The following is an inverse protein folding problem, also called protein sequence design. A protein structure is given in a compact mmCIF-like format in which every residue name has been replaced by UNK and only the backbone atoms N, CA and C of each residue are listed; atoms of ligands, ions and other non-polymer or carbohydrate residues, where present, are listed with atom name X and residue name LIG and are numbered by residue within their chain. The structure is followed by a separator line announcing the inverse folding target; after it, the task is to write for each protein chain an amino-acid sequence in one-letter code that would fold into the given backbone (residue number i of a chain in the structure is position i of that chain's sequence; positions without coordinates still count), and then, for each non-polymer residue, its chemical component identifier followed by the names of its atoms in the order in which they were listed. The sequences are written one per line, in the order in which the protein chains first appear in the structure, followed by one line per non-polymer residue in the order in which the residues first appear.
data_IF_885155119172
#
_entry.id   IF_885155119172
#
_cell.length_a   1.000
_cell.length_b   1.000
_cell.length_c   1.000
_cell.angle_alpha   90.00
_cell.angle_beta   90.00
_cell.angle_gamma   90.00
#
_symmetry.space_group_name_H-M   'P 1'
#
loop_
_entity.id
_entity.type
_entity.pdbx_description
1 polymer ?
#
# COMPACT_ATOMS: atom_id res chain seq x y z
N UNK A 1 7.06 8.49 2.37
CA UNK A 1 5.62 8.57 1.56
C UNK A 1 5.18 7.40 2.11
N UNK A 2 4.43 7.00 3.26
CA UNK A 2 3.94 5.70 3.45
C UNK A 2 2.74 5.34 2.28
N UNK A 3 2.22 4.38 2.22
CA UNK A 3 1.32 3.42 1.63
C UNK A 3 -0.31 4.31 1.93
N UNK A 4 -0.46 4.98 3.10
CA UNK A 4 -1.39 6.12 3.20
C UNK A 4 -1.23 7.69 2.92
N UNK A 5 0.11 8.16 2.76
CA UNK A 5 0.29 9.09 2.71
C UNK A 5 0.41 9.12 0.60
N UNK A 6 0.34 7.81 0.28
CA UNK A 6 0.65 7.82 -1.38
C UNK A 6 -0.91 7.82 -2.00
N UNK A 7 -1.47 6.99 -0.94
CA UNK A 7 -3.29 7.00 -1.57
C UNK A 7 -3.55 8.40 -1.48
N UNK A 8 -3.03 8.90 -0.43
CA UNK A 8 -3.90 10.80 0.12
C UNK A 8 -3.43 11.24 -1.30
N UNK A 9 -2.40 11.56 -1.26
CA UNK A 9 -1.97 12.48 -2.60
C UNK A 9 -2.65 12.46 -3.99
N UNK A 10 -3.33 12.04 -4.08
CA UNK A 10 -4.74 12.08 -5.29
C UNK A 10 -5.77 12.54 -5.26
N UNK A 11 -6.03 13.08 -3.50
CA UNK A 11 -7.32 13.08 -2.88
C UNK A 11 -8.29 14.41 -3.14
N UNK A 12 -7.44 15.25 -3.18
CA UNK A 12 -8.17 16.45 -4.01
C UNK A 12 -7.95 16.86 -5.39
N UNK A 13 -7.26 15.94 -6.00
CA UNK A 13 -7.07 16.38 -7.85
C UNK A 13 -8.25 14.99 -8.26
N UNK A 14 -8.14 13.94 -7.85
CA UNK A 14 -8.88 12.98 -8.05
C UNK A 14 -9.63 12.01 -7.03
N UNK A 15 -10.79 13.07 -6.58
CA UNK A 15 -11.52 12.69 -5.42
C UNK A 15 -12.13 11.23 -5.64
N UNK A 16 -12.93 10.93 -6.65
CA UNK A 16 -13.80 9.59 -7.04
C UNK A 16 -12.55 8.26 -7.16
N UNK A 17 -11.45 8.10 -7.99
CA UNK A 17 -9.72 7.70 -8.26
C UNK A 17 -9.77 7.50 -6.33
N UNK A 18 -9.76 8.45 -6.12
CA UNK A 18 -8.87 8.21 -4.42
C UNK A 18 -9.90 7.43 -3.45
N UNK A 19 -11.14 7.70 -3.67
CA UNK A 19 -11.70 7.06 -2.62
C UNK A 19 -12.34 5.74 -3.11
N UNK A 20 -11.81 4.74 -4.93
CA UNK A 20 -11.84 3.98 -5.38
C UNK A 20 -10.07 3.15 -4.65
N UNK A 21 -9.12 3.86 -4.67
CA UNK A 21 -8.38 3.32 -4.39
C UNK A 21 -8.12 3.32 -2.90
N UNK A 22 -8.39 4.01 -1.94
CA UNK A 22 -8.74 3.91 -0.60
C UNK A 22 -9.33 2.61 0.08
N UNK A 23 -10.67 2.48 -0.68
CA UNK A 23 -11.37 1.45 -0.75
C UNK A 23 -10.43 0.05 -0.81
N UNK A 24 -10.05 -0.46 -1.91
CA UNK A 24 -8.95 -1.36 -2.22
C UNK A 24 -7.42 -1.47 -1.69
N UNK A 25 -7.15 -0.60 -0.98
CA UNK A 25 -5.97 -0.50 0.11
C UNK A 25 -6.37 -0.92 1.61
N UNK A 26 -7.58 -0.27 2.02
CA UNK A 26 -8.16 -0.79 3.16
C UNK A 26 -8.29 -2.07 2.84
N UNK A 27 -9.28 -2.52 2.00
CA UNK A 27 -9.76 -4.48 1.80
C UNK A 27 -8.26 -4.88 1.87
N UNK A 28 -7.42 -4.54 1.08
CA UNK A 28 -6.11 -5.03 1.35
C UNK A 28 -5.68 -5.64 2.80
N UNK A 29 -5.28 -4.64 3.44
CA UNK A 29 -4.52 -4.29 4.89
C UNK A 29 -5.99 -5.27 5.90
N UNK A 30 -7.15 -5.53 5.57
CA UNK A 30 -7.98 -6.02 6.22
C UNK A 30 -7.82 -7.47 5.60
N UNK A 31 -7.48 -8.09 4.26
CA UNK A 31 -7.34 -9.45 4.01
C UNK A 31 -5.92 -9.94 4.45
N UNK A 32 -5.57 -11.53 4.12
CA UNK A 32 -4.47 -12.31 4.03
C UNK A 32 -3.74 -11.86 2.78
N UNK A 33 -4.05 -11.12 2.10
CA UNK A 33 -3.06 -10.92 0.60
C UNK A 33 -2.19 -10.37 0.65
N UNK A 34 -1.16 -10.75 -0.18
CA UNK A 34 0.43 -10.45 0.84
C UNK A 34 0.48 -9.36 -0.30
N UNK A 35 1.77 -8.47 -0.24
CA UNK A 35 2.29 -7.22 -0.62
C UNK A 35 2.43 -7.70 -2.08
N UNK A 36 2.68 -8.88 -2.52
CA UNK A 36 3.05 -9.16 -4.02
C UNK A 36 1.67 -8.45 -4.89
N UNK A 37 0.47 -9.37 -4.05
CA UNK A 37 -0.97 -8.72 -4.21
C UNK A 37 -1.42 -7.28 -4.27
N UNK A 38 -0.96 -6.45 -3.48
CA UNK A 38 -1.10 -4.93 -3.09
C UNK A 38 -0.19 -4.60 -4.71
N UNK A 39 1.03 -5.04 -5.11
CA UNK A 39 1.58 -4.72 -6.49
C UNK A 39 1.00 -4.78 -7.46
N UNK A 40 0.17 -5.77 -7.45
CA UNK A 40 -1.00 -6.41 -8.64
C UNK A 40 -2.28 -5.47 -8.78
N UNK A 41 -2.28 -5.04 -7.84
CA UNK A 41 -3.87 -4.32 -7.65
C UNK A 41 -3.85 -3.07 -7.75
N UNK A 42 -2.95 -2.21 -7.16
CA UNK A 42 -2.71 -1.17 -7.60
C UNK A 42 -1.82 -0.78 -8.54
N UNK A 43 -1.69 -1.56 -9.23
CA UNK A 43 -0.94 -1.82 -10.85
C UNK A 43 -2.29 -1.53 -11.89
N UNK A 44 -2.96 -2.67 -11.45
CA UNK A 44 -4.66 -2.85 -12.27
C UNK A 44 -5.16 -1.90 -11.80
N UNK A 45 -5.29 -1.28 -10.71
CA UNK A 45 -6.10 0.05 -10.42
C UNK A 45 -5.83 1.25 -11.30
N UNK A 46 -4.47 1.27 -11.53
CA UNK A 46 -3.83 2.99 -12.05
C UNK A 46 -4.36 2.33 -13.67
N UNK A 47 -4.13 1.22 -14.45
CA UNK A 47 -4.52 0.98 -15.42
C UNK A 47 -5.77 0.84 -15.99
N UNK A 48 -6.69 1.24 -15.19
CA UNK A 48 -8.19 1.21 -15.17
C UNK A 48 -8.82 2.84 -14.91
N UNK A 49 -7.66 3.65 -14.07
CA UNK A 49 -8.71 4.84 -13.50
C UNK A 49 -8.23 6.07 -15.00
N UNK A 50 -9.18 6.58 -15.39
CA UNK A 50 -9.24 7.72 -16.24
C UNK A 50 -9.07 9.12 -15.44
N UNK A 51 -7.63 9.34 -15.51
CA UNK A 51 -7.35 10.28 -14.27
C UNK A 51 -7.15 11.67 -15.46
N UNK A 52 -8.02 12.76 -14.72
CA UNK A 52 -8.31 14.02 -15.55
C UNK A 52 -7.08 14.57 -16.44
N UNK A 53 -5.92 14.29 -15.67
CA UNK A 53 -4.92 14.58 -16.64
C UNK A 53 -3.78 13.24 -16.74
N UNK A 54 -3.19 13.60 -17.93
CA UNK A 54 -1.70 12.92 -17.86
C UNK A 54 -0.51 13.36 -16.70
N UNK A 55 -0.80 14.12 -16.14
CA UNK A 55 0.44 14.64 -14.95
C UNK A 55 -0.12 14.09 -13.91
N UNK A 56 -1.40 14.50 -13.40
CA UNK A 56 -1.71 13.63 -12.06
C UNK A 56 -1.66 11.87 -12.08
N UNK A 57 -1.57 11.29 -13.28
CA UNK A 57 -1.19 10.08 -13.59
C UNK A 57 0.21 9.64 -13.59
N UNK A 58 1.29 10.52 -14.13
CA UNK A 58 2.53 10.56 -14.77
C UNK A 58 3.24 10.34 -12.73
N UNK A 59 2.83 11.57 -11.78
CA UNK A 59 2.99 11.79 -10.76
C UNK A 59 2.71 10.74 -9.46
N UNK A 60 1.88 10.03 -9.75
CA UNK A 60 0.92 8.69 -9.18
C UNK A 60 1.57 8.13 -9.40
N UNK A 61 2.25 7.60 -10.65
CA UNK A 61 2.97 6.50 -10.59
C UNK A 61 4.62 6.76 -10.31
N UNK A 62 4.88 7.62 -10.61
CA UNK A 62 6.60 8.11 -10.06
C UNK A 62 6.45 8.01 -8.75
N UNK A 63 5.30 7.97 -7.69
CA UNK A 63 5.63 8.34 -6.54
C UNK A 63 5.16 7.09 -5.98
N UNK A 64 4.26 6.17 -6.84
CA UNK A 64 4.10 4.64 -6.30
C UNK A 64 5.01 3.50 -6.83
N UNK A 65 6.28 4.34 -7.97
CA UNK A 65 7.07 3.16 -8.57
C UNK A 65 8.56 3.67 -7.27
N UNK A 66 8.18 4.97 -6.49
CA UNK A 66 9.53 5.09 -5.26
C UNK A 66 9.50 4.38 -4.27
N UNK A 67 7.62 4.47 -3.87
CA UNK A 67 7.16 3.68 -2.87
C UNK A 67 7.91 2.15 -3.14
N UNK A 68 7.34 1.72 -4.14
CA UNK A 68 7.67 0.34 -4.62
C UNK A 68 9.01 -0.09 -4.42
N UNK A 69 9.76 0.63 -4.98
CA UNK A 69 11.46 0.75 -4.70
C UNK A 69 11.85 0.11 -3.34
N UNK A 70 11.37 0.90 -2.56
CA UNK A 70 12.01 1.05 -1.34
C UNK A 70 11.14 -0.33 -0.29
N UNK A 71 9.67 -0.21 0.00
CA UNK A 71 8.92 -0.76 0.75
C UNK A 71 8.53 -2.33 0.02
N UNK A 72 8.87 -2.45 -1.14
CA UNK A 72 8.63 -3.72 -1.75
C UNK A 72 9.50 -4.33 -2.32
N UNK A 73 10.34 -4.25 -2.98
CA UNK A 73 11.46 -4.91 -3.40
C UNK A 73 12.44 -4.37 -2.24
N UNK A 74 13.18 -3.37 -1.77
CA UNK A 74 13.45 -3.50 -1.00
C UNK A 74 13.18 -4.10 0.43
N UNK A 75 12.02 -4.98 0.67
CA UNK A 75 11.32 -5.25 1.72
C UNK A 75 12.55 -6.42 2.85
N UNK A 76 12.99 -7.23 2.41
CA UNK A 76 13.95 -8.20 2.92
C UNK A 76 15.41 -7.35 3.58
N UNK A 77 15.55 -5.89 3.48
CA UNK A 77 16.14 -4.89 4.56
C UNK A 77 15.75 -4.47 5.27
N UNK A 78 14.18 -4.54 5.18
CA UNK A 78 13.49 -3.67 6.62
C UNK A 78 12.99 -4.47 7.73
N UNK A 79 13.26 -3.70 8.77
CA UNK A 79 12.81 -4.35 10.00
C UNK A 79 11.67 -4.44 10.11
N UNK A 80 10.41 -5.25 10.93
CA UNK A 80 9.13 -5.16 11.01
C UNK A 80 8.38 -3.75 11.89
N UNK A 81 8.69 -3.17 12.67
CA UNK A 81 8.68 -1.72 12.34
C UNK A 81 8.55 -0.79 10.88
N UNK A 82 9.39 -0.82 10.38
CA UNK A 82 9.60 0.21 9.03
C UNK A 82 8.39 -0.48 7.78
N UNK A 83 8.57 -1.89 8.27
CA UNK A 83 7.48 -2.60 7.52
C UNK A 83 5.82 -1.98 7.75
N UNK A 84 5.38 -1.93 8.99
CA UNK A 84 3.81 -1.54 9.27
C UNK A 84 4.44 -0.30 9.43
N UNK A 85 5.59 0.91 8.77
CA UNK A 85 5.11 2.01 8.88
C UNK A 85 4.81 1.99 7.35
N UNK A 86 6.06 1.61 6.10
CA UNK A 86 5.41 1.85 5.18
C UNK A 86 4.33 1.31 4.66
N UNK A 87 3.87 0.28 5.46
CA UNK A 87 1.92 -0.09 5.12
C UNK A 87 0.93 0.72 5.96
N UNK A 88 0.97 1.25 6.77
CA UNK A 88 0.41 2.16 7.75
C UNK A 88 -0.23 1.00 8.50
N UNK A 89 0.23 0.00 9.09
CA UNK A 89 -0.38 -1.31 9.68
C UNK A 89 -0.07 -1.32 11.43
N UNK A 90 0.42 -0.32 12.15
CA UNK A 90 0.91 0.04 13.31
C UNK A 90 -0.54 -0.42 14.19
N UNK A 91 -2.06 0.48 13.80
CA UNK A 91 -2.98 0.02 14.22
C UNK A 91 -3.68 -0.86 14.51
N UNK A 92 -3.43 -1.99 13.10
CA UNK A 92 -3.61 -3.20 13.12
C UNK A 92 -2.72 -3.81 13.85
N UNK A 93 -1.73 -3.77 14.31
CA UNK A 93 -0.55 -4.89 14.62
C UNK A 93 -0.82 -4.61 16.27
N UNK A 94 -1.20 -3.34 16.58
CA UNK A 94 -1.22 -2.96 18.33
C UNK A 94 -2.47 -3.55 18.75
N UNK A 95 -3.67 -3.37 17.64
CA UNK A 95 -5.00 -4.10 18.20
C UNK A 95 -5.02 -6.29 17.85
N UNK A 96 -3.85 -6.16 17.14
CA UNK A 96 -3.78 -7.96 17.18
C UNK A 96 -3.43 -8.59 18.06
N UNK A 97 -4.23 -9.91 18.20
CA UNK A 97 -3.93 -11.23 18.74
C UNK A 97 -2.32 -11.74 18.45
N UNK A 98 -1.47 -12.62 18.92
CA UNK A 98 -0.93 -13.17 18.51
C UNK A 98 -0.50 -13.98 17.30
N UNK A 99 -2.17 -14.55 16.97
CA UNK A 99 -2.12 -14.88 15.55
C UNK A 99 -2.48 -14.13 14.59
N UNK A 100 -2.98 -12.89 14.84
CA UNK A 100 -3.19 -12.05 13.69
C UNK A 100 -1.92 -11.13 13.53
N UNK A 101 -1.17 -11.32 14.82
CA UNK A 101 0.38 -10.60 14.21
C UNK A 101 1.12 -11.37 13.79
N UNK A 102 1.12 -13.15 14.11
CA UNK A 102 1.88 -14.14 12.78
C UNK A 102 1.21 -13.74 11.29
N UNK A 103 -0.24 -13.36 11.10
CA UNK A 103 -0.78 -12.99 9.93
C UNK A 103 -0.02 -11.96 9.08
N UNK A 104 0.08 -10.93 9.94
CA UNK A 104 0.69 -9.27 9.61
C UNK A 104 2.06 -9.83 9.73
N UNK A 105 3.09 -10.12 9.82
CA UNK A 105 4.43 -10.79 9.40
C UNK A 105 4.51 -11.87 8.02
N UNK A 106 3.33 -12.42 8.00
CA UNK A 106 3.63 -13.28 7.17
C UNK A 106 3.20 -12.53 6.38
N UNK A 107 1.96 -11.96 5.96
CA UNK A 107 1.75 -10.55 4.78
C UNK A 107 2.88 -9.56 4.39
N UNK A 108 3.74 -9.00 5.46
CA UNK A 108 4.21 -8.55 5.38
C UNK A 108 6.43 -9.08 5.05
N UNK A 109 6.03 -10.37 4.99
CA UNK A 109 7.21 -11.12 4.50
C UNK A 109 8.18 -11.33 5.61
N UNK A 110 7.92 -10.66 7.17
CA UNK A 110 8.92 -10.61 8.04
C UNK A 110 8.73 -11.96 9.30
N UNK A 111 8.19 -13.16 8.76
CA UNK A 111 8.43 -14.13 9.21
C UNK A 111 9.42 -15.03 8.80
N UNK A 112 10.62 -14.75 8.45
CA UNK A 112 11.71 -14.97 8.13
C UNK A 112 12.81 -14.85 9.00
#
# INVERSE_FOLDING_TARGET
MNLDELVQSIADEEPESFVSLRKWINSWKDSGESIDDLNILVSKWHGNVWFKSKSISDEFNEQWTKFKTIAIDGIGGLTLNERLYWFGMFDSWDNADEHDKLRIRIKLKANT
#
